data_IF_581370935339
#
_entry.id   IF_581370935339
#
_cell.length_a   1.000
_cell.length_b   1.000
_cell.length_c   1.000
_cell.angle_alpha   90.00
_cell.angle_beta   90.00
_cell.angle_gamma   90.00
#
_symmetry.space_group_name_H-M   'P 1'
#
loop_
_entity.id
_entity.type
_entity.pdbx_description
1 polymer ?
2 non-polymer ?
3 water ?
#
# COMPACT_ATOMS: atom_id res chain seq x y z
N UNK A 1 29.88 -7.56 -14.24
CA UNK A 1 28.69 -8.39 -14.05
C UNK A 1 27.58 -7.70 -13.27
N UNK A 2 26.81 -6.87 -13.98
CA UNK A 2 25.71 -6.11 -13.40
C UNK A 2 24.67 -6.99 -12.68
N UNK A 3 24.14 -7.96 -13.41
CA UNK A 3 23.22 -8.93 -12.84
C UNK A 3 23.81 -9.62 -11.62
N UNK A 4 25.05 -10.11 -11.76
CA UNK A 4 25.71 -10.87 -10.71
C UNK A 4 26.02 -9.99 -9.48
N UNK A 5 26.31 -8.72 -9.72
CA UNK A 5 26.56 -7.79 -8.64
C UNK A 5 25.33 -7.61 -7.78
N UNK A 6 24.17 -7.53 -8.44
CA UNK A 6 22.90 -7.43 -7.74
C UNK A 6 22.61 -8.69 -6.94
N UNK A 7 22.90 -9.85 -7.52
CA UNK A 7 22.74 -11.10 -6.80
C UNK A 7 23.56 -11.09 -5.53
N UNK A 8 24.84 -10.76 -5.65
CA UNK A 8 25.76 -10.78 -4.52
C UNK A 8 25.38 -9.78 -3.43
N UNK A 9 24.90 -8.61 -3.84
CA UNK A 9 24.39 -7.63 -2.88
C UNK A 9 23.19 -8.20 -2.13
N UNK A 10 22.27 -8.82 -2.87
CA UNK A 10 21.09 -9.45 -2.29
C UNK A 10 21.44 -10.58 -1.33
N UNK A 11 22.43 -11.39 -1.71
CA UNK A 11 22.86 -12.50 -0.87
C UNK A 11 23.40 -12.01 0.48
N UNK A 12 23.72 -10.73 0.56
CA UNK A 12 24.20 -10.14 1.80
C UNK A 12 23.07 -9.71 2.73
N UNK A 13 21.86 -9.58 2.21
CA UNK A 13 20.73 -9.14 3.03
C UNK A 13 19.69 -10.23 3.31
N UNK A 14 19.60 -11.22 2.43
CA UNK A 14 18.59 -12.27 2.61
C UNK A 14 19.06 -13.32 3.60
N UNK A 15 18.11 -14.09 4.12
CA UNK A 15 18.45 -15.24 4.95
C UNK A 15 18.97 -16.33 4.02
N UNK A 16 19.95 -17.11 4.49
CA UNK A 16 20.61 -18.09 3.63
C UNK A 16 19.79 -19.34 3.38
N UNK A 17 20.05 -20.01 2.26
CA UNK A 17 19.44 -21.28 1.97
C UNK A 17 18.24 -21.25 1.05
N UNK A 18 17.69 -22.44 0.80
CA UNK A 18 16.53 -22.60 -0.07
C UNK A 18 15.29 -22.83 0.77
N UNK A 19 14.31 -21.93 0.65
CA UNK A 19 13.07 -22.03 1.42
C UNK A 19 12.12 -23.08 0.83
N UNK A 20 12.42 -23.56 -0.38
CA UNK A 20 11.59 -24.60 -0.98
C UNK A 20 11.70 -25.89 -0.18
N UNK A 21 12.79 -26.02 0.56
CA UNK A 21 13.01 -27.19 1.38
C UNK A 21 11.97 -27.31 2.49
N UNK A 22 11.42 -26.18 2.94
CA UNK A 22 10.47 -26.23 4.05
C UNK A 22 9.05 -25.75 3.73
N UNK A 23 8.76 -25.53 2.45
CA UNK A 23 7.45 -25.05 2.03
C UNK A 23 6.73 -26.04 1.12
N UNK A 24 5.47 -26.32 1.44
CA UNK A 24 4.63 -27.23 0.66
C UNK A 24 3.43 -26.54 0.03
N UNK A 25 2.99 -27.06 -1.11
CA UNK A 25 1.69 -26.72 -1.69
C UNK A 25 1.53 -25.25 -2.10
N UNK A 26 2.30 -24.82 -3.08
CA UNK A 26 2.20 -23.45 -3.57
C UNK A 26 0.92 -23.21 -4.38
N UNK A 27 0.26 -22.09 -4.09
CA UNK A 27 -0.98 -21.70 -4.74
C UNK A 27 -0.92 -20.20 -5.03
N UNK A 28 -0.88 -19.85 -6.30
CA UNK A 28 -0.79 -18.45 -6.70
C UNK A 28 -2.06 -17.70 -6.30
N UNK A 29 -1.91 -16.51 -5.74
CA UNK A 29 -3.06 -15.75 -5.27
C UNK A 29 -3.04 -14.30 -5.73
N UNK A 30 -2.07 -13.95 -6.57
CA UNK A 30 -2.03 -12.59 -7.08
C UNK A 30 -0.78 -12.20 -7.84
N UNK A 31 -0.82 -10.97 -8.35
CA UNK A 31 0.33 -10.34 -8.98
C UNK A 31 0.66 -9.10 -8.14
N UNK A 32 1.95 -8.88 -7.91
CA UNK A 32 2.38 -7.71 -7.17
C UNK A 32 3.04 -6.73 -8.10
N UNK A 33 3.61 -5.66 -7.53
CA UNK A 33 4.30 -4.64 -8.33
C UNK A 33 5.50 -5.23 -9.07
N UNK A 34 6.24 -6.11 -8.40
CA UNK A 34 7.51 -6.59 -8.92
C UNK A 34 7.54 -8.09 -9.22
N UNK A 35 6.54 -8.82 -8.71
CA UNK A 35 6.47 -10.25 -8.95
C UNK A 35 5.13 -10.83 -8.52
N UNK A 36 5.04 -12.15 -8.49
CA UNK A 36 3.79 -12.81 -8.11
C UNK A 36 3.77 -13.24 -6.64
N UNK A 37 2.58 -13.51 -6.14
CA UNK A 37 2.38 -13.85 -4.74
C UNK A 37 1.63 -15.17 -4.60
N UNK A 38 2.25 -16.13 -3.92
CA UNK A 38 1.62 -17.42 -3.67
C UNK A 38 1.46 -17.60 -2.18
N UNK A 39 0.65 -18.58 -1.79
CA UNK A 39 0.66 -19.04 -0.41
C UNK A 39 1.20 -20.45 -0.37
N UNK A 40 1.73 -20.83 0.78
CA UNK A 40 2.28 -22.16 0.97
C UNK A 40 2.13 -22.58 2.43
N UNK A 41 2.29 -23.88 2.67
CA UNK A 41 2.27 -24.40 4.03
C UNK A 41 3.70 -24.55 4.54
N UNK A 42 3.91 -24.19 5.81
CA UNK A 42 5.18 -24.48 6.47
C UNK A 42 5.12 -25.94 6.92
N UNK A 43 5.94 -26.79 6.32
CA UNK A 43 5.91 -28.23 6.56
C UNK A 43 5.92 -28.61 8.04
N UNK A 44 6.77 -27.96 8.82
CA UNK A 44 6.92 -28.30 10.23
C UNK A 44 5.75 -27.87 11.11
N UNK A 45 5.18 -26.70 10.86
CA UNK A 45 4.16 -26.15 11.75
C UNK A 45 2.74 -26.29 11.22
N UNK A 46 2.60 -26.56 9.93
CA UNK A 46 1.30 -26.60 9.29
C UNK A 46 0.72 -25.21 9.02
N UNK A 47 1.45 -24.19 9.44
CA UNK A 47 1.05 -22.80 9.26
C UNK A 47 1.03 -22.41 7.78
N UNK A 48 0.21 -21.40 7.47
CA UNK A 48 0.16 -20.84 6.13
C UNK A 48 0.97 -19.55 6.07
N UNK A 49 1.61 -19.30 4.94
CA UNK A 49 2.32 -18.03 4.73
C UNK A 49 2.13 -17.58 3.28
N UNK A 50 2.38 -16.31 3.02
CA UNK A 50 2.36 -15.81 1.66
C UNK A 50 3.78 -15.61 1.19
N UNK A 51 4.00 -15.83 -0.09
CA UNK A 51 5.35 -15.75 -0.64
C UNK A 51 5.37 -14.87 -1.90
N UNK A 52 6.07 -13.73 -1.79
CA UNK A 52 6.26 -12.83 -2.92
C UNK A 52 7.54 -13.20 -3.66
N UNK A 53 7.41 -13.57 -4.93
CA UNK A 53 8.55 -13.96 -5.74
C UNK A 53 8.81 -12.95 -6.86
N UNK A 54 10.00 -12.37 -6.85
CA UNK A 54 10.36 -11.35 -7.82
C UNK A 54 11.57 -11.77 -8.63
N UNK A 55 11.39 -11.86 -9.95
CA UNK A 55 12.47 -12.22 -10.86
C UNK A 55 13.42 -11.04 -11.05
N UNK A 56 14.71 -11.28 -10.83
CA UNK A 56 15.72 -10.23 -10.93
C UNK A 56 15.88 -9.71 -12.35
N UNK A 57 15.67 -10.57 -13.33
CA UNK A 57 15.87 -10.21 -14.72
C UNK A 57 14.65 -9.55 -15.35
N UNK A 58 13.55 -9.46 -14.60
CA UNK A 58 12.30 -8.91 -15.12
C UNK A 58 11.98 -7.52 -14.58
N UNK A 59 12.96 -6.86 -13.98
CA UNK A 59 12.68 -5.58 -13.33
C UNK A 59 13.09 -4.36 -14.14
N UNK A 60 12.21 -3.37 -14.17
CA UNK A 60 12.52 -2.07 -14.75
C UNK A 60 13.56 -1.38 -13.88
N UNK A 61 13.28 -1.31 -12.59
CA UNK A 61 14.24 -0.81 -11.63
C UNK A 61 14.59 -1.89 -10.60
N UNK A 62 15.61 -2.68 -10.92
CA UNK A 62 16.06 -3.77 -10.05
C UNK A 62 16.45 -3.30 -8.67
N UNK A 63 16.93 -2.06 -8.58
CA UNK A 63 17.31 -1.48 -7.30
C UNK A 63 16.14 -1.41 -6.30
N UNK A 64 14.92 -1.40 -6.83
CA UNK A 64 13.74 -1.35 -5.97
C UNK A 64 13.55 -2.61 -5.14
N UNK A 65 14.19 -3.71 -5.55
CA UNK A 65 14.09 -4.96 -4.81
C UNK A 65 14.74 -4.88 -3.41
N UNK A 66 15.62 -3.91 -3.19
CA UNK A 66 16.26 -3.74 -1.88
C UNK A 66 15.31 -3.12 -0.87
N UNK A 67 14.28 -2.45 -1.37
CA UNK A 67 13.36 -1.70 -0.51
C UNK A 67 12.76 -2.54 0.59
N UNK A 68 11.99 -3.54 0.23
CA UNK A 68 11.34 -4.38 1.23
C UNK A 68 12.37 -5.10 2.10
N UNK A 69 13.40 -5.68 1.48
CA UNK A 69 14.34 -6.47 2.26
C UNK A 69 15.26 -5.63 3.15
N UNK A 70 15.67 -4.46 2.67
CA UNK A 70 16.49 -3.59 3.49
C UNK A 70 15.62 -2.77 4.45
N UNK A 71 14.68 -2.01 3.89
CA UNK A 71 13.86 -1.10 4.68
C UNK A 71 12.86 -1.79 5.62
N UNK A 72 12.28 -2.91 5.18
CA UNK A 72 11.16 -3.50 5.91
C UNK A 72 11.46 -4.77 6.71
N UNK A 73 12.68 -5.28 6.53
CA UNK A 73 13.11 -6.56 7.10
C UNK A 73 12.72 -6.82 8.55
N UNK A 74 12.85 -5.82 9.41
CA UNK A 74 12.62 -6.02 10.83
C UNK A 74 11.31 -5.42 11.30
N UNK A 75 10.68 -4.62 10.45
CA UNK A 75 9.48 -3.85 10.79
C UNK A 75 8.39 -4.67 11.47
N UNK A 76 7.73 -4.05 12.45
CA UNK A 76 6.61 -4.66 13.13
C UNK A 76 5.60 -3.58 13.45
N UNK A 77 4.34 -3.84 13.18
CA UNK A 77 3.26 -2.89 13.42
C UNK A 77 1.94 -3.60 13.22
N UNK A 78 0.98 -3.32 14.09
CA UNK A 78 -0.33 -3.96 14.04
C UNK A 78 -1.02 -3.83 12.68
N UNK A 79 -0.75 -2.73 11.99
CA UNK A 79 -1.42 -2.39 10.73
C UNK A 79 -0.52 -2.47 9.51
N UNK A 80 0.59 -3.19 9.65
CA UNK A 80 1.50 -3.41 8.53
C UNK A 80 1.74 -4.92 8.39
N UNK A 81 1.67 -5.40 7.15
CA UNK A 81 1.95 -6.80 6.86
C UNK A 81 3.33 -7.18 7.39
N UNK A 82 3.38 -8.21 8.22
CA UNK A 82 4.64 -8.65 8.82
C UNK A 82 5.45 -9.55 7.90
N UNK A 83 6.70 -9.19 7.71
CA UNK A 83 7.63 -9.99 6.93
C UNK A 83 8.38 -10.96 7.83
N UNK A 84 8.55 -12.20 7.38
CA UNK A 84 9.21 -13.23 8.18
C UNK A 84 10.66 -13.44 7.77
N UNK A 85 10.85 -13.80 6.50
CA UNK A 85 12.16 -14.09 5.97
C UNK A 85 12.28 -13.67 4.52
N UNK A 86 13.52 -13.59 4.05
CA UNK A 86 13.78 -13.37 2.63
C UNK A 86 14.86 -14.32 2.18
N UNK A 87 14.82 -14.70 0.91
CA UNK A 87 15.77 -15.66 0.38
C UNK A 87 16.02 -15.33 -1.08
N UNK A 88 17.12 -15.85 -1.60
CA UNK A 88 17.44 -15.72 -3.00
C UNK A 88 17.36 -17.12 -3.60
N UNK A 89 16.44 -17.31 -4.52
CA UNK A 89 16.17 -18.62 -5.11
C UNK A 89 16.33 -18.56 -6.61
N UNK A 90 17.43 -19.11 -7.11
CA UNK A 90 17.73 -19.01 -8.53
C UNK A 90 17.95 -17.56 -8.89
N UNK A 91 17.14 -17.04 -9.80
CA UNK A 91 17.20 -15.63 -10.16
C UNK A 91 16.09 -14.82 -9.49
N UNK A 92 15.45 -15.42 -8.50
CA UNK A 92 14.31 -14.78 -7.86
C UNK A 92 14.61 -14.44 -6.41
N UNK A 93 14.10 -13.28 -6.00
CA UNK A 93 14.08 -12.90 -4.60
C UNK A 93 12.73 -13.33 -4.05
N UNK A 94 12.77 -14.06 -2.93
CA UNK A 94 11.52 -14.44 -2.28
C UNK A 94 11.38 -13.76 -0.94
N UNK A 95 10.20 -13.21 -0.70
CA UNK A 95 9.86 -12.69 0.62
C UNK A 95 8.75 -13.55 1.21
N UNK A 96 9.03 -14.15 2.37
CA UNK A 96 8.03 -14.93 3.08
C UNK A 96 7.36 -14.06 4.13
N UNK A 97 6.04 -14.11 4.20
CA UNK A 97 5.32 -13.20 5.06
C UNK A 97 3.97 -13.73 5.52
N UNK A 98 3.40 -12.99 6.47
CA UNK A 98 2.06 -13.19 6.98
C UNK A 98 1.03 -13.31 5.85
N UNK A 99 0.17 -14.32 5.92
CA UNK A 99 -0.92 -14.48 4.96
C UNK A 99 -2.20 -13.80 5.48
N UNK A 100 -2.70 -12.83 4.73
CA UNK A 100 -3.90 -12.08 5.09
C UNK A 100 -5.12 -12.71 4.44
N UNK A 101 -5.82 -13.56 5.19
CA UNK A 101 -6.89 -14.40 4.64
C UNK A 101 -8.13 -13.65 4.14
N UNK A 102 -8.24 -12.37 4.46
CA UNK A 102 -9.42 -11.60 4.10
C UNK A 102 -9.38 -10.99 2.70
N UNK A 103 -8.28 -11.16 1.98
CA UNK A 103 -8.14 -10.58 0.66
C UNK A 103 -7.95 -9.07 0.72
N UNK A 104 -7.96 -8.42 -0.44
CA UNK A 104 -7.68 -6.98 -0.53
C UNK A 104 -8.94 -6.12 -0.45
N UNK A 105 -8.75 -4.83 -0.16
CA UNK A 105 -9.85 -3.88 -0.08
C UNK A 105 -10.49 -3.64 -1.44
N UNK A 106 -9.70 -3.81 -2.50
CA UNK A 106 -10.17 -3.61 -3.88
C UNK A 106 -11.45 -4.39 -4.19
N UNK A 107 -11.49 -5.65 -3.75
CA UNK A 107 -12.65 -6.50 -3.99
C UNK A 107 -13.91 -5.97 -3.32
N UNK A 108 -13.74 -5.26 -2.20
CA UNK A 108 -14.86 -4.72 -1.46
C UNK A 108 -15.39 -3.44 -2.11
N UNK A 109 -14.48 -2.54 -2.48
CA UNK A 109 -14.87 -1.25 -3.03
C UNK A 109 -15.42 -1.34 -4.45
N UNK A 110 -15.32 -2.50 -5.08
CA UNK A 110 -15.83 -2.69 -6.43
C UNK A 110 -17.05 -3.60 -6.46
N UNK A 111 -17.46 -4.11 -5.30
CA UNK A 111 -18.56 -5.05 -5.24
C UNK A 111 -19.66 -4.63 -4.26
N UNK A 112 -19.33 -3.73 -3.34
CA UNK A 112 -20.31 -3.21 -2.40
C UNK A 112 -20.15 -1.71 -2.22
N UNK A 113 -20.89 -1.17 -1.26
CA UNK A 113 -20.74 0.22 -0.86
C UNK A 113 -20.54 0.27 0.65
N UNK A 114 -19.42 0.85 1.07
CA UNK A 114 -19.08 0.93 2.48
C UNK A 114 -19.83 2.08 3.12
N UNK A 115 -20.34 1.88 4.33
CA UNK A 115 -20.87 2.99 5.13
C UNK A 115 -19.74 3.82 5.72
N UNK A 116 -20.08 4.91 6.41
CA UNK A 116 -19.02 5.80 6.89
C UNK A 116 -18.25 5.28 8.10
N UNK A 117 -18.91 4.49 8.93
CA UNK A 117 -18.25 3.81 10.04
C UNK A 117 -17.10 2.92 9.54
N UNK A 118 -17.35 2.18 8.47
CA UNK A 118 -16.35 1.26 7.91
C UNK A 118 -15.23 2.02 7.21
N UNK A 119 -15.58 3.10 6.53
CA UNK A 119 -14.61 3.94 5.84
C UNK A 119 -13.62 4.53 6.85
N UNK A 120 -14.13 5.11 7.92
CA UNK A 120 -13.31 5.71 8.95
C UNK A 120 -12.41 4.68 9.64
N UNK A 121 -12.92 3.46 9.77
CA UNK A 121 -12.17 2.37 10.39
C UNK A 121 -10.95 2.02 9.52
N UNK A 122 -11.14 1.98 8.20
CA UNK A 122 -10.05 1.72 7.29
C UNK A 122 -9.08 2.88 7.31
N UNK A 123 -9.62 4.10 7.38
CA UNK A 123 -8.81 5.30 7.40
C UNK A 123 -7.98 5.42 8.67
N UNK A 124 -8.57 5.02 9.80
CA UNK A 124 -7.88 5.08 11.08
C UNK A 124 -6.64 4.19 11.04
N UNK A 125 -6.87 2.92 10.71
CA UNK A 125 -5.78 1.94 10.64
C UNK A 125 -4.66 2.41 9.73
N UNK A 126 -4.99 2.80 8.51
CA UNK A 126 -3.99 3.22 7.54
C UNK A 126 -3.16 4.40 8.07
N UNK A 127 -3.83 5.38 8.66
CA UNK A 127 -3.17 6.57 9.16
C UNK A 127 -2.28 6.27 10.36
N UNK A 128 -2.72 5.35 11.21
CA UNK A 128 -1.90 4.92 12.34
C UNK A 128 -0.56 4.38 11.81
N UNK A 129 -0.63 3.53 10.80
CA UNK A 129 0.58 2.97 10.20
C UNK A 129 1.39 4.03 9.48
N UNK A 130 0.72 4.98 8.83
CA UNK A 130 1.43 6.04 8.12
C UNK A 130 2.10 7.03 9.06
N UNK A 131 1.56 7.20 10.26
CA UNK A 131 2.15 8.12 11.23
C UNK A 131 3.50 7.60 11.70
N UNK A 132 3.53 6.34 12.10
CA UNK A 132 4.76 5.69 12.52
C UNK A 132 5.76 5.60 11.36
N UNK A 133 5.29 5.17 10.20
CA UNK A 133 6.13 5.05 9.01
C UNK A 133 6.75 6.37 8.58
N UNK A 134 5.92 7.40 8.43
CA UNK A 134 6.41 8.73 8.03
C UNK A 134 7.35 9.31 9.08
N UNK A 135 7.14 8.92 10.34
CA UNK A 135 8.03 9.32 11.42
C UNK A 135 9.43 8.74 11.18
N UNK A 136 9.49 7.46 10.80
CA UNK A 136 10.77 6.82 10.52
C UNK A 136 11.30 7.21 9.15
N UNK A 137 10.53 8.02 8.44
CA UNK A 137 10.95 8.53 7.15
C UNK A 137 10.75 7.56 5.99
N UNK A 138 9.80 6.64 6.14
CA UNK A 138 9.47 5.72 5.06
C UNK A 138 8.21 6.17 4.31
N UNK A 139 8.36 6.43 3.02
CA UNK A 139 7.21 6.74 2.17
C UNK A 139 6.77 5.49 1.40
N UNK A 140 5.50 5.13 1.53
CA UNK A 140 4.97 3.94 0.85
C UNK A 140 5.02 4.14 -0.66
N UNK A 141 4.43 5.24 -1.11
CA UNK A 141 4.43 5.68 -2.52
C UNK A 141 3.51 4.88 -3.46
N UNK A 142 2.68 4.00 -2.90
CA UNK A 142 1.73 3.26 -3.74
C UNK A 142 0.43 2.94 -3.01
N UNK A 143 -0.06 3.88 -2.21
CA UNK A 143 -1.29 3.70 -1.46
C UNK A 143 -2.49 3.61 -2.40
N UNK A 144 -3.29 2.57 -2.23
CA UNK A 144 -4.51 2.35 -2.98
C UNK A 144 -5.17 1.10 -2.39
N UNK A 145 -6.35 0.75 -2.86
CA UNK A 145 -7.10 -0.36 -2.24
C UNK A 145 -6.40 -1.71 -2.39
N UNK A 146 -5.64 -1.90 -3.46
CA UNK A 146 -4.90 -3.15 -3.68
C UNK A 146 -3.88 -3.36 -2.57
N UNK A 147 -3.40 -2.26 -2.02
CA UNK A 147 -2.38 -2.29 -0.98
C UNK A 147 -2.96 -2.44 0.43
N UNK A 148 -4.26 -2.65 0.52
CA UNK A 148 -4.91 -2.79 1.82
C UNK A 148 -5.46 -4.20 2.02
N UNK A 149 -4.82 -4.97 2.88
CA UNK A 149 -5.24 -6.35 3.12
C UNK A 149 -6.03 -6.50 4.42
N UNK A 150 -6.87 -7.54 4.48
CA UNK A 150 -7.75 -7.76 5.63
C UNK A 150 -7.52 -9.12 6.28
N UNK A 151 -7.75 -9.19 7.59
CA UNK A 151 -7.84 -10.46 8.30
C UNK A 151 -9.28 -10.95 8.22
N UNK A 152 -9.52 -12.14 8.77
CA UNK A 152 -10.86 -12.74 8.72
C UNK A 152 -11.81 -11.94 9.58
N UNK A 153 -11.30 -11.41 10.68
CA UNK A 153 -12.11 -10.64 11.62
C UNK A 153 -12.07 -9.14 11.33
N UNK A 154 -11.81 -8.81 10.06
CA UNK A 154 -11.91 -7.43 9.60
C UNK A 154 -10.84 -6.45 10.05
N UNK A 155 -9.68 -6.95 10.49
CA UNK A 155 -8.59 -6.05 10.79
C UNK A 155 -7.85 -5.65 9.51
N UNK A 156 -7.31 -4.44 9.49
CA UNK A 156 -6.77 -3.85 8.26
C UNK A 156 -5.25 -3.69 8.30
N UNK A 157 -4.58 -4.16 7.26
CA UNK A 157 -3.12 -4.06 7.20
C UNK A 157 -2.59 -3.47 5.89
N UNK A 158 -1.69 -2.51 6.03
CA UNK A 158 -1.02 -1.90 4.90
C UNK A 158 0.00 -2.88 4.29
N UNK A 159 0.08 -2.89 2.96
CA UNK A 159 0.83 -3.92 2.24
C UNK A 159 1.57 -3.41 1.00
N UNK A 160 2.33 -4.31 0.38
CA UNK A 160 3.09 -4.03 -0.84
C UNK A 160 3.96 -2.78 -0.78
N UNK A 161 5.13 -2.90 -0.15
CA UNK A 161 6.06 -1.78 -0.04
C UNK A 161 7.11 -1.88 -1.12
N UNK A 162 6.74 -2.47 -2.25
CA UNK A 162 7.68 -2.69 -3.33
C UNK A 162 8.19 -1.41 -3.95
N UNK A 163 7.43 -0.33 -3.80
CA UNK A 163 7.82 0.97 -4.35
C UNK A 163 8.33 1.95 -3.31
N UNK A 164 8.42 1.52 -2.05
CA UNK A 164 8.76 2.45 -0.97
C UNK A 164 10.15 3.09 -1.10
N UNK A 165 10.33 4.21 -0.41
CA UNK A 165 11.62 4.90 -0.42
C UNK A 165 11.94 5.45 0.95
N UNK A 166 13.19 5.88 1.11
CA UNK A 166 13.67 6.38 2.38
C UNK A 166 14.11 7.84 2.26
N UNK A 167 13.72 8.64 3.24
CA UNK A 167 14.16 10.02 3.35
C UNK A 167 14.78 10.19 4.73
N UNK A 168 15.70 11.14 4.90
CA UNK A 168 16.38 11.27 6.19
C UNK A 168 16.56 12.73 6.61
N UNK A 169 17.05 12.93 7.82
CA UNK A 169 17.33 14.26 8.34
C UNK A 169 18.28 15.02 7.42
N UNK A 170 19.15 14.26 6.76
CA UNK A 170 20.13 14.84 5.83
C UNK A 170 19.56 14.95 4.42
N UNK A 171 18.79 13.95 4.00
CA UNK A 171 18.11 14.03 2.72
C UNK A 171 16.63 13.60 2.82
N UNK A 172 15.73 14.56 3.04
CA UNK A 172 14.31 14.28 2.84
C UNK A 172 13.97 14.55 1.38
N UNK A 173 12.80 14.10 0.93
CA UNK A 173 12.35 14.21 -0.46
C UNK A 173 12.97 13.23 -1.45
N UNK A 174 12.20 12.91 -2.48
CA UNK A 174 12.64 12.08 -3.59
C UNK A 174 12.25 12.80 -4.87
N UNK A 175 12.87 12.46 -5.98
CA UNK A 175 12.51 13.06 -7.27
C UNK A 175 12.04 11.99 -8.24
N UNK A 176 11.44 10.93 -7.71
CA UNK A 176 11.19 9.73 -8.51
C UNK A 176 9.74 9.54 -8.94
N UNK A 177 9.55 9.24 -10.22
CA UNK A 177 8.21 9.03 -10.76
C UNK A 177 7.72 7.62 -10.46
N UNK A 178 7.24 7.41 -9.25
CA UNK A 178 6.84 6.08 -8.80
C UNK A 178 5.39 6.08 -8.32
N UNK A 179 4.70 4.96 -8.54
CA UNK A 179 3.35 4.80 -8.05
C UNK A 179 2.39 4.30 -9.11
N UNK A 180 1.10 4.42 -8.81
CA UNK A 180 0.04 4.10 -9.76
C UNK A 180 -0.61 5.42 -10.17
N UNK A 181 -0.55 5.74 -11.47
CA UNK A 181 -0.97 7.01 -12.08
C UNK A 181 -2.17 7.70 -11.41
N UNK A 182 -3.33 7.05 -11.43
CA UNK A 182 -4.57 7.65 -10.92
C UNK A 182 -4.50 8.09 -9.45
N UNK A 183 -3.55 7.54 -8.71
CA UNK A 183 -3.41 7.82 -7.27
C UNK A 183 -2.22 8.73 -6.96
N UNK A 184 -1.47 9.13 -7.98
CA UNK A 184 -0.24 9.91 -7.77
C UNK A 184 -0.51 11.37 -7.38
N UNK A 185 0.24 11.86 -6.39
CA UNK A 185 0.16 13.25 -5.98
C UNK A 185 0.56 14.17 -7.14
N UNK A 186 0.00 15.39 -7.16
CA UNK A 186 0.30 16.29 -8.29
C UNK A 186 1.77 16.72 -8.34
N UNK A 187 2.39 17.01 -7.20
CA UNK A 187 3.80 17.42 -7.19
C UNK A 187 4.72 16.29 -7.64
N UNK A 188 4.19 15.07 -7.64
CA UNK A 188 4.94 13.90 -8.10
C UNK A 188 4.88 13.79 -9.62
N UNK A 189 3.69 13.99 -10.20
CA UNK A 189 3.53 13.96 -11.65
C UNK A 189 4.19 15.18 -12.27
N UNK A 190 4.28 16.25 -11.48
CA UNK A 190 4.96 17.46 -11.92
C UNK A 190 6.46 17.36 -11.69
N UNK A 191 6.94 16.14 -11.42
CA UNK A 191 8.36 15.85 -11.31
C UNK A 191 9.09 16.68 -10.26
N UNK A 192 8.33 17.18 -9.29
CA UNK A 192 8.90 18.00 -8.23
C UNK A 192 9.41 17.11 -7.10
N UNK A 193 10.40 17.59 -6.34
CA UNK A 193 10.86 16.91 -5.13
C UNK A 193 9.75 16.81 -4.10
N UNK A 194 9.36 15.58 -3.77
CA UNK A 194 8.22 15.34 -2.89
C UNK A 194 8.63 14.56 -1.64
N UNK A 195 7.83 14.66 -0.59
CA UNK A 195 8.09 13.93 0.63
C UNK A 195 6.95 12.99 0.95
N UNK A 196 6.80 12.64 2.24
CA UNK A 196 5.77 11.72 2.76
C UNK A 196 4.36 12.18 2.44
N UNK A 197 4.18 13.47 2.17
CA UNK A 197 2.88 14.05 1.92
C UNK A 197 2.17 13.39 0.74
N UNK A 198 2.92 12.79 -0.17
CA UNK A 198 2.33 12.14 -1.35
C UNK A 198 1.45 10.95 -0.98
N UNK A 199 1.72 10.35 0.18
CA UNK A 199 0.91 9.24 0.67
C UNK A 199 -0.46 9.72 1.15
N UNK A 200 -0.52 10.94 1.68
CA UNK A 200 -1.77 11.49 2.18
C UNK A 200 -2.73 11.80 1.05
N UNK A 201 -2.20 12.40 -0.01
CA UNK A 201 -2.97 12.58 -1.24
C UNK A 201 -3.53 11.24 -1.71
N UNK A 202 -2.65 10.24 -1.81
CA UNK A 202 -3.04 8.91 -2.28
C UNK A 202 -4.11 8.28 -1.42
N UNK A 203 -4.06 8.52 -0.12
CA UNK A 203 -5.07 7.99 0.78
C UNK A 203 -6.40 8.67 0.46
N UNK A 204 -6.33 9.95 0.12
CA UNK A 204 -7.49 10.70 -0.31
C UNK A 204 -8.11 10.08 -1.55
N UNK A 205 -7.28 9.74 -2.53
CA UNK A 205 -7.76 9.08 -3.74
C UNK A 205 -8.40 7.74 -3.38
N UNK A 206 -7.88 7.08 -2.36
CA UNK A 206 -8.45 5.81 -1.93
C UNK A 206 -9.79 6.01 -1.25
N UNK A 207 -10.00 7.20 -0.67
CA UNK A 207 -11.30 7.50 -0.10
C UNK A 207 -12.35 7.61 -1.21
N UNK A 208 -11.98 8.26 -2.30
CA UNK A 208 -12.84 8.33 -3.48
C UNK A 208 -13.19 6.93 -3.99
N UNK A 209 -12.21 6.03 -3.95
CA UNK A 209 -12.44 4.62 -4.26
C UNK A 209 -13.54 4.03 -3.39
N UNK A 210 -13.43 4.23 -2.07
CA UNK A 210 -14.38 3.65 -1.14
C UNK A 210 -15.78 4.27 -1.28
N UNK A 211 -15.84 5.48 -1.83
CA UNK A 211 -17.09 6.17 -2.02
C UNK A 211 -17.66 5.97 -3.42
N UNK A 212 -16.82 6.20 -4.43
CA UNK A 212 -17.27 6.15 -5.82
C UNK A 212 -17.08 4.78 -6.49
N UNK A 213 -16.24 3.94 -5.90
CA UNK A 213 -15.99 2.62 -6.47
C UNK A 213 -14.84 2.64 -7.45
N UNK A 214 -14.30 3.83 -7.72
CA UNK A 214 -13.15 3.98 -8.60
C UNK A 214 -12.47 5.32 -8.34
N UNK A 215 -11.20 5.46 -8.73
CA UNK A 215 -10.51 6.75 -8.56
C UNK A 215 -10.93 7.72 -9.67
N UNK A 216 -10.57 9.01 -9.54
CA UNK A 216 -10.83 9.98 -10.61
C UNK A 216 -10.17 9.60 -11.94
N UNK A 217 -10.79 10.00 -13.04
CA UNK A 217 -10.22 9.86 -14.38
C UNK A 217 -9.92 8.41 -14.74
N UNK A 218 -10.52 7.48 -14.00
CA UNK A 218 -10.18 6.06 -14.13
C UNK A 218 -10.46 5.50 -15.52
N UNK A 219 -11.27 6.22 -16.28
CA UNK A 219 -11.60 5.81 -17.65
C UNK A 219 -10.60 6.34 -18.66
N UNK A 220 -9.90 7.40 -18.28
CA UNK A 220 -8.87 7.97 -19.13
C UNK A 220 -7.61 7.11 -19.12
N UNK A 221 -6.89 7.07 -20.25
CA UNK A 221 -5.58 6.42 -20.29
C UNK A 221 -4.64 7.06 -19.28
N UNK A 222 -3.81 6.26 -18.62
CA UNK A 222 -2.94 6.68 -17.51
C UNK A 222 -2.11 7.93 -17.81
N UNK A 223 -1.60 8.07 -19.04
CA UNK A 223 -0.82 9.24 -19.40
C UNK A 223 -1.66 10.51 -19.43
N UNK A 224 -2.89 10.39 -19.91
CA UNK A 224 -3.80 11.52 -19.98
C UNK A 224 -4.27 11.90 -18.58
N UNK A 225 -4.61 10.88 -17.80
CA UNK A 225 -5.10 11.07 -16.44
C UNK A 225 -4.09 11.82 -15.57
N UNK A 226 -2.82 11.43 -15.67
CA UNK A 226 -1.77 12.06 -14.88
C UNK A 226 -1.67 13.55 -15.19
N UNK A 227 -1.97 13.90 -16.44
CA UNK A 227 -1.96 15.28 -16.86
C UNK A 227 -3.11 16.04 -16.23
N UNK A 228 -4.32 15.46 -16.32
CA UNK A 228 -5.50 16.05 -15.72
C UNK A 228 -5.31 16.29 -14.23
N UNK A 229 -4.62 15.36 -13.57
CA UNK A 229 -4.31 15.49 -12.15
C UNK A 229 -3.32 16.61 -11.95
N UNK A 230 -2.35 16.69 -12.86
CA UNK A 230 -1.31 17.70 -12.79
C UNK A 230 -1.89 19.09 -13.03
N UNK A 231 -2.84 19.18 -13.95
CA UNK A 231 -3.34 20.48 -14.41
C UNK A 231 -4.55 21.01 -13.63
N UNK A 232 -5.47 20.12 -13.26
CA UNK A 232 -6.73 20.54 -12.67
C UNK A 232 -6.70 20.78 -11.16
N UNK A 233 -7.87 21.10 -10.62
CA UNK A 233 -8.06 21.32 -9.20
C UNK A 233 -8.38 19.98 -8.56
N UNK A 234 -8.26 19.89 -7.21
CA UNK A 234 -8.59 18.65 -6.49
C UNK A 234 -9.89 18.01 -6.98
N UNK A 235 -9.88 16.69 -7.20
CA UNK A 235 -11.05 16.04 -7.82
C UNK A 235 -12.28 16.06 -6.91
N UNK A 236 -13.44 15.83 -7.51
CA UNK A 236 -14.71 15.89 -6.81
C UNK A 236 -15.36 14.52 -6.79
N UNK A 237 -16.13 14.25 -5.73
CA UNK A 237 -16.82 12.97 -5.60
C UNK A 237 -18.04 12.89 -6.51
N UNK A 238 -18.14 11.82 -7.28
CA UNK A 238 -19.33 11.56 -8.08
C UNK A 238 -20.55 11.32 -7.19
N UNK A 239 -20.31 10.99 -5.93
CA UNK A 239 -21.39 10.77 -4.97
C UNK A 239 -21.30 11.66 -3.73
N UNK A 240 -21.07 12.95 -3.93
CA UNK A 240 -21.01 13.91 -2.84
C UNK A 240 -22.31 13.92 -2.03
N UNK A 241 -23.41 13.59 -2.67
CA UNK A 241 -24.71 13.61 -2.02
C UNK A 241 -24.95 12.40 -1.10
N UNK A 242 -24.18 11.33 -1.29
CA UNK A 242 -24.27 10.15 -0.43
C UNK A 242 -23.35 10.27 0.78
N UNK A 243 -22.59 11.37 0.83
CA UNK A 243 -21.52 11.58 1.78
C UNK A 243 -21.82 12.68 2.79
N UNK A 244 -21.52 12.41 4.06
CA UNK A 244 -21.75 13.35 5.14
C UNK A 244 -20.73 14.50 5.12
N UNK A 245 -21.11 15.67 5.66
CA UNK A 245 -20.24 16.84 5.72
C UNK A 245 -18.90 16.54 6.40
N UNK A 246 -18.92 15.65 7.38
CA UNK A 246 -17.72 15.28 8.12
C UNK A 246 -16.68 14.63 7.22
N UNK A 247 -17.11 13.61 6.48
CA UNK A 247 -16.26 12.91 5.54
C UNK A 247 -15.71 13.88 4.49
N UNK A 248 -16.56 14.81 4.07
CA UNK A 248 -16.13 15.81 3.10
C UNK A 248 -15.05 16.70 3.69
N UNK A 249 -15.27 17.13 4.93
CA UNK A 249 -14.30 17.95 5.62
C UNK A 249 -13.01 17.20 5.84
N UNK A 250 -13.13 15.91 6.16
CA UNK A 250 -11.97 15.06 6.33
C UNK A 250 -11.19 14.97 5.02
N UNK A 251 -11.89 14.55 3.98
CA UNK A 251 -11.31 14.40 2.66
C UNK A 251 -10.65 15.67 2.15
N UNK A 252 -11.20 16.82 2.51
CA UNK A 252 -10.70 18.11 2.03
C UNK A 252 -9.38 18.51 2.65
N UNK A 253 -9.01 17.89 3.77
CA UNK A 253 -7.71 18.11 4.38
C UNK A 253 -6.68 17.14 3.82
N UNK A 254 -7.11 16.31 2.89
CA UNK A 254 -6.22 15.34 2.25
C UNK A 254 -5.90 15.72 0.80
N UNK A 255 -6.92 16.16 0.07
CA UNK A 255 -6.74 16.47 -1.35
C UNK A 255 -6.35 17.93 -1.56
N UNK A 256 -5.36 18.37 -0.80
CA UNK A 256 -4.81 19.71 -0.93
C UNK A 256 -3.71 19.74 -1.98
N UNK A 257 -3.89 20.59 -3.00
CA UNK A 257 -2.91 20.72 -4.08
C UNK A 257 -1.56 21.23 -3.59
N UNK A 258 -1.57 21.91 -2.45
CA UNK A 258 -0.33 22.39 -1.84
C UNK A 258 0.11 21.42 -0.74
N UNK A 259 1.18 20.66 -1.02
CA UNK A 259 1.73 19.66 -0.10
C UNK A 259 2.04 20.22 1.29
N UNK A 260 2.42 21.50 1.34
CA UNK A 260 2.68 22.16 2.61
C UNK A 260 1.39 22.34 3.39
N UNK A 261 0.29 22.57 2.68
CA UNK A 261 -1.00 22.80 3.32
C UNK A 261 -1.74 21.49 3.60
N UNK A 262 -1.41 20.47 2.83
CA UNK A 262 -1.97 19.14 3.02
C UNK A 262 -1.73 18.69 4.45
N UNK A 263 -2.73 18.02 5.04
CA UNK A 263 -2.60 17.55 6.40
C UNK A 263 -1.58 16.42 6.50
N UNK A 264 -1.17 16.11 7.73
CA UNK A 264 -0.21 15.05 7.96
C UNK A 264 -0.90 13.88 8.65
N UNK A 265 -0.25 12.72 8.61
CA UNK A 265 -0.78 11.52 9.25
C UNK A 265 -1.06 11.78 10.72
N UNK A 266 -0.07 12.35 11.42
CA UNK A 266 -0.20 12.69 12.82
C UNK A 266 -1.37 13.66 13.07
N UNK A 267 -1.53 14.63 12.17
CA UNK A 267 -2.66 15.55 12.25
C UNK A 267 -3.99 14.80 12.13
N UNK A 268 -4.16 14.13 10.99
CA UNK A 268 -5.41 13.47 10.63
C UNK A 268 -5.94 12.46 11.65
N UNK A 269 -5.04 11.96 12.50
CA UNK A 269 -5.44 11.00 13.53
C UNK A 269 -6.36 11.65 14.57
N UNK A 270 -6.24 12.96 14.72
CA UNK A 270 -7.04 13.68 15.70
C UNK A 270 -8.34 14.22 15.09
N UNK A 271 -8.56 13.97 13.81
CA UNK A 271 -9.72 14.49 13.10
C UNK A 271 -11.02 13.85 13.58
N UNK A 272 -12.08 14.65 13.72
CA UNK A 272 -13.39 14.22 14.23
C UNK A 272 -14.01 13.07 13.44
N UNK A 273 -13.85 13.09 12.12
CA UNK A 273 -14.44 12.04 11.27
C UNK A 273 -14.04 10.63 11.71
N UNK A 274 -12.84 10.48 12.23
CA UNK A 274 -12.36 9.17 12.67
C UNK A 274 -13.00 8.70 13.98
N UNK A 275 -13.74 9.58 14.63
CA UNK A 275 -14.53 9.18 15.79
C UNK A 275 -15.68 8.27 15.34
N UNK A 276 -15.99 8.29 14.06
CA UNK A 276 -17.02 7.42 13.49
C UNK A 276 -16.53 5.99 13.31
N UNK A 277 -15.21 5.79 13.41
CA UNK A 277 -14.61 4.49 13.13
C UNK A 277 -15.19 3.36 13.99
N UNK A 278 -15.60 2.29 13.32
CA UNK A 278 -16.14 1.14 14.01
C UNK A 278 -15.10 0.08 14.27
N UNK A 279 -15.48 -0.95 15.03
CA UNK A 279 -14.58 -2.07 15.35
C UNK A 279 -14.34 -2.90 14.10
N UNK A 280 -13.25 -3.67 14.06
CA UNK A 280 -12.96 -4.56 12.93
C UNK A 280 -14.14 -5.47 12.57
N UNK A 281 -15.02 -5.74 13.53
CA UNK A 281 -16.20 -6.55 13.29
C UNK A 281 -17.16 -5.90 12.28
N UNK A 282 -17.11 -4.58 12.17
CA UNK A 282 -18.00 -3.85 11.27
C UNK A 282 -17.64 -4.07 9.80
N UNK A 283 -16.39 -4.47 9.57
CA UNK A 283 -15.90 -4.68 8.21
C UNK A 283 -16.27 -6.07 7.69
N UNK A 284 -16.30 -7.05 8.59
CA UNK A 284 -16.57 -8.45 8.26
C UNK A 284 -17.73 -8.71 7.27
N UNK A 285 -18.89 -8.04 7.45
CA UNK A 285 -19.99 -8.30 6.52
C UNK A 285 -19.71 -7.88 5.07
N UNK A 286 -18.71 -7.04 4.85
CA UNK A 286 -18.37 -6.60 3.48
C UNK A 286 -17.60 -7.67 2.71
N UNK A 287 -16.85 -8.51 3.44
CA UNK A 287 -16.01 -9.53 2.82
C UNK A 287 -16.80 -10.57 2.01
N UNK A 288 -16.23 -10.97 0.87
CA UNK A 288 -16.90 -11.80 -0.13
C UNK A 288 -17.69 -13.00 0.41
N UNK A 289 -17.05 -13.79 1.27
CA UNK A 289 -17.69 -15.01 1.75
C UNK A 289 -18.79 -14.75 2.78
N UNK A 290 -19.03 -13.47 3.06
CA UNK A 290 -20.08 -13.08 4.00
C UNK A 290 -21.22 -12.33 3.35
N UNK A 291 -21.06 -11.97 2.08
CA UNK A 291 -22.04 -11.12 1.41
C UNK A 291 -22.83 -11.83 0.30
X LIG B 1 -2.29 -10.86 -3.17
X LIG B 1 -1.07 -10.08 -2.72
X LIG B 1 -0.38 -9.34 -3.53
X LIG B 1 0.65 -8.75 -2.87
X LIG B 1 1.66 -7.87 -3.28
X LIG B 1 2.59 -7.45 -2.38
X LIG B 1 2.55 -7.88 -1.05
X LIG B 1 1.55 -8.76 -0.63
X LIG B 1 0.59 -9.20 -1.54
X LIG B 1 -0.51 -10.06 -1.46
X LIG B 1 -0.94 -10.72 -0.30
X LIG B 1 -0.06 -11.00 0.67
X LIG B 1 -0.46 -11.61 1.78
X LIG B 1 -1.71 -11.98 1.93
X LIG B 1 -2.60 -11.71 0.97
X LIG B 1 -2.20 -11.08 -0.14
X LIG B 1 -3.93 -12.08 1.12
X LIG B 1 3.55 -7.40 -0.13
X LIG B 1 4.37 -7.01 0.62
X LIG B 1 5.40 -6.50 1.53
X LIG B 1 4.71 -6.10 2.84
X LIG B 1 5.74 -5.49 3.79
X LIG B 1 6.81 -6.55 4.07
X LIG B 1 7.50 -6.96 2.77
X LIG B 1 6.47 -7.58 1.82
X LIG B 1 6.04 -5.34 0.99
#
# INVERSE_FOLDING_TARGET
>A
GSHEQFRAALQLVVDPGDPRSYLDNFIKIGEGSTGIVCIATVRSSGKLVAVKKMDLRKQQRRELLFNEVVIMRDYQHENVVEMYNSYLVGDELWVVMEFLEGGALTDIVTHTRMNEEQIAAVCLAVLQALSVLHAQGVIHRDIKSDSILLTHDGRVKLSDFGFCAQVSKEVPRRKSLVGTPYWMAPELISRLPYGPEVDIWSLGIMVIEMVDGEPPYFNEPPLKAMKMIRDNLPPRLKNLHKVSPSLKGFLDRLLVRDPAQRATAAELLKHPFLAKAGPPASIVPLMRQNRTR
>B hetero
1 2OQ C1 C2 N3 C4 C5 C6 C7 C8 C9 N10 C11 N12 C13 N14 C15 N16 N17 C18 C19 C20 C21 C22 C23 C24 C25 O26
#
